data_IF_403188104790
#
_entry.id   IF_403188104790
#
_cell.length_a   1.000
_cell.length_b   1.000
_cell.length_c   1.000
_cell.angle_alpha   90.00
_cell.angle_beta   90.00
_cell.angle_gamma   90.00
#
_symmetry.space_group_name_H-M   'P 1'
#
loop_
_entity.id
_entity.type
_entity.pdbx_description
1 polymer ?
#
# COMPACT_ATOMS: atom_id res chain seq x y z
N UNK A 1 29.32 -58.89 30.75
CA UNK A 1 28.22 -58.89 30.24
C UNK A 1 26.90 -58.47 30.98
N UNK A 2 26.33 -57.45 30.53
CA UNK A 2 25.23 -56.59 31.31
C UNK A 2 24.38 -54.98 30.91
N UNK A 3 25.18 -54.71 29.77
CA UNK A 3 23.82 -53.49 29.63
C UNK A 3 23.32 -52.10 30.39
N UNK A 4 24.03 -51.41 30.65
CA UNK A 4 23.64 -50.28 31.65
C UNK A 4 24.17 -49.14 30.22
N UNK A 5 23.54 -49.04 29.38
CA UNK A 5 23.02 -47.77 28.38
C UNK A 5 22.14 -48.15 27.44
N UNK A 6 20.84 -48.53 28.12
CA UNK A 6 19.72 -48.20 27.01
C UNK A 6 18.61 -47.14 26.93
N UNK A 7 18.82 -46.63 28.35
CA UNK A 7 17.70 -45.81 28.99
C UNK A 7 17.75 -44.34 28.71
N UNK A 8 19.21 -44.01 28.44
CA UNK A 8 19.96 -42.50 28.27
C UNK A 8 19.62 -41.99 27.11
N UNK A 9 20.14 -42.75 26.00
CA UNK A 9 19.76 -42.74 24.64
C UNK A 9 18.33 -42.29 24.31
N UNK A 10 17.23 -43.07 24.99
CA UNK A 10 16.31 -42.93 24.39
C UNK A 10 15.49 -41.66 25.16
N UNK A 11 15.90 -40.63 26.38
CA UNK A 11 15.61 -39.73 26.91
C UNK A 11 15.91 -38.36 25.91
N UNK A 12 17.65 -38.25 25.65
CA UNK A 12 17.93 -37.69 24.67
C UNK A 12 17.41 -37.37 23.18
N UNK A 13 16.76 -38.62 23.00
CA UNK A 13 16.26 -38.55 21.28
C UNK A 13 14.87 -38.33 21.42
N UNK A 14 13.96 -38.00 22.49
CA UNK A 14 12.79 -37.60 22.55
C UNK A 14 12.67 -36.60 23.15
N UNK A 15 13.83 -35.29 23.55
CA UNK A 15 13.77 -34.26 23.68
C UNK A 15 14.23 -33.45 22.75
N UNK A 16 14.75 -34.14 21.65
CA UNK A 16 15.22 -33.75 20.65
C UNK A 16 13.77 -33.37 19.40
N UNK A 17 12.71 -34.70 19.27
CA UNK A 17 11.90 -34.84 18.64
C UNK A 17 10.88 -33.98 19.07
N UNK A 18 10.89 -33.12 20.44
CA UNK A 18 9.60 -32.36 20.79
C UNK A 18 10.37 -30.59 20.77
N UNK A 19 11.27 -30.39 20.04
CA UNK A 19 11.63 -29.35 19.83
C UNK A 19 10.50 -28.97 18.72
N UNK A 20 9.63 -27.72 19.07
CA UNK A 20 9.03 -27.01 18.26
C UNK A 20 10.00 -26.51 17.19
N UNK A 21 9.67 -26.59 16.10
CA UNK A 21 10.61 -25.77 14.99
C UNK A 21 9.95 -24.85 15.06
N UNK A 22 10.79 -23.87 16.00
CA UNK A 22 10.50 -21.80 15.94
C UNK A 22 9.58 -21.92 14.31
N UNK A 23 8.36 -21.50 14.38
CA UNK A 23 7.71 -21.05 13.10
C UNK A 23 8.25 -20.25 12.67
N UNK A 24 9.03 -20.31 11.72
CA UNK A 24 9.68 -19.31 10.79
C UNK A 24 8.83 -19.06 9.74
N UNK A 25 8.26 -17.70 10.53
CA UNK A 25 7.13 -16.80 9.45
C UNK A 25 7.97 -15.66 9.21
N UNK A 26 8.66 -15.47 7.66
CA UNK A 26 9.02 -14.39 7.22
C UNK A 26 8.68 -13.21 8.20
N UNK A 27 9.81 -12.33 8.03
CA UNK A 27 8.84 -11.37 8.63
C UNK A 27 8.03 -10.24 7.39
N UNK A 28 6.53 -9.56 8.38
CA UNK A 28 6.00 -9.51 7.72
C UNK A 28 6.04 -8.10 6.99
N UNK A 29 6.25 -7.98 5.53
CA UNK A 29 6.72 -6.57 4.86
C UNK A 29 6.06 -5.17 5.91
N UNK A 30 6.74 -4.51 6.36
CA UNK A 30 7.06 -3.01 6.27
C UNK A 30 6.17 -2.22 5.36
N UNK A 31 5.49 -1.50 4.99
CA UNK A 31 5.27 -0.63 3.76
C UNK A 31 4.74 0.61 4.38
N UNK A 32 5.18 1.81 2.84
CA UNK A 32 4.46 2.79 3.30
C UNK A 32 3.84 3.03 2.15
N UNK A 33 2.51 3.99 2.85
CA UNK A 33 1.51 4.62 1.36
C UNK A 33 1.43 5.78 1.39
N UNK A 34 1.62 6.71 0.72
CA UNK A 34 1.38 7.71 0.52
C UNK A 34 0.66 8.64 -0.65
N UNK A 35 0.02 8.92 -0.43
CA UNK A 35 -1.53 9.61 -1.13
C UNK A 35 -1.70 11.04 -1.41
N UNK A 36 -1.80 11.59 -2.38
CA UNK A 36 -2.02 12.61 -3.03
C UNK A 36 -3.20 13.76 -2.34
N UNK A 37 -4.23 13.20 -2.03
CA UNK A 37 -5.68 13.72 -0.92
C UNK A 37 -5.41 13.83 0.07
N UNK A 38 -5.93 14.30 0.96
CA UNK A 38 -6.22 14.40 2.28
C UNK A 38 -7.07 13.76 3.00
N UNK A 39 -7.79 13.40 2.30
CA UNK A 39 -8.80 12.46 3.05
C UNK A 39 -9.50 11.38 2.42
N UNK A 40 -9.82 11.43 1.11
CA UNK A 40 -10.53 10.25 1.02
C UNK A 40 -9.67 8.91 0.84
N UNK A 41 -8.32 9.11 0.25
CA UNK A 41 -7.51 8.32 0.12
C UNK A 41 -6.84 7.60 1.13
N UNK A 42 -6.55 8.56 2.32
CA UNK A 42 -5.83 8.24 3.76
C UNK A 42 -6.70 7.38 4.21
N UNK A 43 -8.15 8.02 4.06
CA UNK A 43 -9.24 7.37 5.16
C UNK A 43 -9.55 5.94 4.99
N UNK A 44 -9.58 5.91 3.24
CA UNK A 44 -9.72 4.55 2.46
C UNK A 44 -9.00 3.09 2.61
N UNK A 45 -7.92 3.80 2.68
CA UNK A 45 -6.61 2.72 3.32
C UNK A 45 -6.51 2.92 5.08
N UNK A 46 -7.09 4.06 5.84
CA UNK A 46 -7.01 3.35 7.21
C UNK A 46 -8.07 2.64 7.32
N UNK A 47 -9.24 2.70 6.69
CA UNK A 47 -10.22 1.62 6.37
C UNK A 47 -10.36 0.36 6.87
N UNK A 48 -9.63 -0.06 5.51
CA UNK A 48 -9.15 -1.12 4.73
C UNK A 48 -8.37 -1.58 5.97
N UNK A 49 -7.18 -1.12 6.82
CA UNK A 49 -6.02 -1.60 7.48
C UNK A 49 -6.82 -2.01 8.93
N UNK A 50 -8.29 -1.04 8.92
CA UNK A 50 -9.20 -1.77 10.39
C UNK A 50 -9.79 -2.92 10.09
N UNK A 51 -10.52 -2.95 8.90
CA UNK A 51 -11.69 -3.77 8.73
C UNK A 51 -10.66 -4.91 8.32
N UNK A 52 -9.56 -5.37 7.69
CA UNK A 52 -8.38 -6.55 7.57
C UNK A 52 -7.55 -6.42 9.51
N UNK A 53 -7.44 -6.15 9.74
CA UNK A 53 -6.90 -6.23 10.94
C UNK A 53 -5.21 -5.80 11.50
N UNK A 54 -4.96 -5.23 10.16
CA UNK A 54 -3.70 -5.24 9.49
C UNK A 54 -3.06 -4.46 10.27
N UNK A 55 -1.87 -4.83 10.90
CA UNK A 55 -0.51 -3.92 11.99
C UNK A 55 -0.37 -2.58 11.46
N UNK A 56 -0.61 -1.40 12.33
CA UNK A 56 -0.20 -0.14 11.96
C UNK A 56 1.17 -0.23 11.77
N UNK A 57 1.80 -0.20 12.48
CA UNK A 57 3.32 -0.38 11.99
C UNK A 57 4.04 -1.15 11.15
N UNK A 58 3.15 -2.12 10.41
CA UNK A 58 3.39 -3.03 9.09
C UNK A 58 2.59 -2.19 7.76
N UNK A 59 1.75 -1.30 7.96
CA UNK A 59 1.28 -0.67 6.84
C UNK A 59 1.25 0.75 7.67
N UNK A 60 1.92 1.69 7.54
CA UNK A 60 2.31 2.94 7.47
C UNK A 60 1.71 3.88 6.05
N UNK A 61 0.79 4.90 6.79
CA UNK A 61 -0.14 5.71 6.21
C UNK A 61 0.06 7.03 6.46
N UNK A 62 0.91 7.68 5.40
CA UNK A 62 1.92 9.21 5.84
C UNK A 62 0.66 9.83 6.27
N UNK A 63 0.85 11.02 7.23
CA UNK A 63 -0.25 11.89 7.56
C UNK A 63 0.67 13.44 7.10
N UNK A 64 0.90 13.06 5.79
CA UNK A 64 1.47 14.73 5.01
C UNK A 64 1.12 15.63 4.15
N UNK A 65 1.43 16.36 4.19
CA UNK A 65 1.15 17.76 3.45
C UNK A 65 0.07 17.79 2.00
N UNK A 66 -0.95 17.56 2.11
CA UNK A 66 -1.72 17.60 1.09
C UNK A 66 -1.55 18.41 -0.21
N UNK A 67 -2.07 18.79 -1.29
CA UNK A 67 -2.09 19.02 -2.87
C UNK A 67 -0.93 19.19 -3.28
N UNK A 68 0.06 18.23 -3.47
CA UNK A 68 1.42 17.89 -4.01
C UNK A 68 0.48 17.18 -5.45
N UNK A 69 0.79 18.05 -6.48
CA UNK A 69 1.23 17.26 -7.87
C UNK A 69 1.79 15.62 -7.61
N UNK A 70 1.29 14.74 -8.73
CA UNK A 70 2.50 13.65 -8.62
C UNK A 70 3.74 13.71 -8.53
N UNK A 71 4.44 14.44 -9.41
CA UNK A 71 5.78 14.31 -8.89
C UNK A 71 6.38 15.11 -7.40
N UNK A 72 5.68 15.95 -6.87
CA UNK A 72 5.72 16.52 -5.77
C UNK A 72 5.43 14.89 -4.19
N UNK A 73 4.85 14.55 -4.48
CA UNK A 73 4.18 13.31 -3.78
C UNK A 73 5.36 12.17 -3.97
N UNK A 74 5.86 11.81 -5.29
CA UNK A 74 7.30 10.75 -5.32
C UNK A 74 8.49 11.34 -4.75
N UNK A 75 8.54 12.52 -4.78
CA UNK A 75 9.70 13.46 -3.50
C UNK A 75 9.53 13.00 -2.46
N UNK A 76 8.37 12.99 -1.82
CA UNK A 76 7.92 13.08 -0.63
C UNK A 76 7.68 11.90 -0.18
N UNK A 77 7.39 10.69 -1.11
CA UNK A 77 7.78 9.35 -0.79
C UNK A 77 9.33 8.95 -0.25
N UNK A 78 9.83 9.84 -1.13
CA UNK A 78 11.46 8.87 -1.26
C UNK A 78 12.27 10.01 0.07
N UNK A 79 11.77 11.00 0.75
CA UNK A 79 12.11 11.56 1.70
C UNK A 79 11.87 10.59 2.70
N UNK A 80 10.89 10.39 2.71
CA UNK A 80 10.09 9.55 3.95
C UNK A 80 11.18 8.24 4.22
N UNK A 81 11.00 7.98 2.97
CA UNK A 81 12.12 6.40 2.88
C UNK A 81 13.41 6.58 3.30
N UNK A 82 13.91 7.99 3.01
CA UNK A 82 15.37 8.22 3.65
C UNK A 82 15.60 8.92 4.72
N UNK A 83 14.18 8.65 5.43
CA UNK A 83 14.50 8.96 7.04
C UNK A 83 14.14 7.36 7.55
N UNK A 84 13.56 6.57 6.68
CA UNK A 84 13.00 5.01 7.68
C UNK A 84 13.62 4.04 7.15
N UNK A 85 14.75 3.31 6.64
CA UNK A 85 14.94 2.36 5.38
C UNK A 85 14.75 0.91 6.20
N UNK A 86 13.83 0.89 6.66
CA UNK A 86 13.54 -0.47 6.94
C UNK A 86 12.25 -0.52 6.32
N UNK A 87 11.52 -0.15 5.30
CA UNK A 87 10.18 0.04 4.64
C UNK A 87 10.27 -0.97 3.34
N UNK A 88 9.98 -1.97 3.29
CA UNK A 88 10.36 -2.99 2.46
C UNK A 88 9.43 -2.52 1.17
N UNK A 89 8.49 -2.08 0.78
CA UNK A 89 8.00 -1.20 -0.42
C UNK A 89 7.04 0.23 -0.34
N UNK A 90 7.48 1.16 -1.17
CA UNK A 90 6.41 2.15 -0.91
C UNK A 90 5.65 2.36 -1.97
N UNK A 91 4.18 2.76 -1.94
CA UNK A 91 3.18 2.71 -2.38
C UNK A 91 2.83 4.25 -2.95
N UNK A 92 3.08 5.21 -3.90
CA UNK A 92 2.40 6.54 -4.95
C UNK A 92 1.10 6.45 -4.57
N UNK A 93 0.20 6.87 -4.31
CA UNK A 93 -1.03 6.69 -5.18
C UNK A 93 -1.86 8.19 -5.24
N UNK A 94 -1.94 8.21 -7.01
CA UNK A 94 -1.99 9.15 -7.13
C UNK A 94 -2.82 9.32 -8.66
N UNK A 95 -3.61 10.02 -8.61
CA UNK A 95 -4.49 10.32 -9.37
C UNK A 95 -3.87 10.60 -11.24
N UNK A 96 -4.57 10.63 -12.51
CA UNK A 96 -3.66 10.72 -13.62
C UNK A 96 -4.69 12.25 -14.11
N UNK A 97 -6.09 12.59 -14.07
CA UNK A 97 -6.68 13.53 -14.13
C UNK A 97 -5.76 14.63 -15.16
N UNK A 98 -5.74 15.72 -14.99
CA UNK A 98 -5.12 17.12 -15.77
C UNK A 98 -3.52 17.47 -15.35
N UNK A 99 -3.22 16.07 -14.37
CA UNK A 99 -2.22 17.02 -13.98
C UNK A 99 -1.05 16.83 -14.88
N UNK A 100 0.05 18.00 -15.23
CA UNK A 100 0.99 17.41 -15.96
C UNK A 100 2.50 16.68 -15.82
N UNK A 101 2.40 16.67 -14.40
CA UNK A 101 3.46 15.98 -13.57
C UNK A 101 3.23 14.37 -14.06
N UNK A 102 2.08 14.28 -14.32
CA UNK A 102 1.91 12.66 -13.96
C UNK A 102 2.93 11.85 -14.80
N UNK A 103 3.13 11.94 -15.81
CA UNK A 103 4.71 11.05 -16.69
C UNK A 103 5.80 11.18 -15.85
N UNK A 104 6.52 12.59 -15.24
CA UNK A 104 7.38 12.83 -14.51
C UNK A 104 7.58 12.22 -13.32
N UNK A 105 6.44 11.53 -12.94
CA UNK A 105 6.08 11.12 -11.18
C UNK A 105 6.77 9.54 -11.98
N UNK A 106 5.84 9.02 -13.03
CA UNK A 106 6.20 7.81 -13.79
C UNK A 106 7.54 7.60 -13.11
N UNK A 107 8.22 8.25 -14.61
CA UNK A 107 9.72 8.48 -15.02
C UNK A 107 10.57 7.98 -13.47
N UNK A 108 10.17 9.39 -12.55
CA UNK A 108 10.70 8.97 -11.43
C UNK A 108 10.61 7.83 -10.50
N UNK A 109 9.70 7.27 -10.33
CA UNK A 109 8.98 6.05 -9.83
C UNK A 109 10.61 4.82 -10.60
N UNK A 110 10.19 4.94 -11.53
CA UNK A 110 11.11 3.98 -12.46
C UNK A 110 12.58 3.68 -12.40
N UNK A 111 12.68 5.16 -12.43
CA UNK A 111 14.26 5.79 -12.30
C UNK A 111 14.65 5.51 -10.65
N UNK A 112 14.33 5.40 -9.86
CA UNK A 112 14.61 5.73 -8.72
C UNK A 112 14.88 4.09 -8.01
N UNK A 113 16.09 4.31 -7.09
CA UNK A 113 16.67 2.46 -6.82
C UNK A 113 16.86 2.95 -5.11
N UNK A 114 16.19 1.98 -4.16
CA UNK A 114 15.78 1.94 -3.23
C UNK A 114 16.81 0.98 -2.63
N UNK A 115 17.19 0.87 -1.05
CA UNK A 115 18.17 0.05 -0.38
C UNK A 115 17.75 -0.98 -0.28
N UNK A 116 18.47 -2.22 -0.20
CA UNK A 116 18.08 -3.48 0.29
C UNK A 116 16.98 -4.27 -0.68
N UNK A 117 16.76 -3.91 -1.54
CA UNK A 117 15.93 -4.53 -2.43
C UNK A 117 14.39 -4.15 -2.13
N UNK A 118 14.34 -2.82 -1.95
CA UNK A 118 13.07 -2.14 -1.69
C UNK A 118 12.51 -1.59 -2.82
N UNK A 119 11.08 -1.19 -3.44
CA UNK A 119 10.42 -0.81 -4.43
C UNK A 119 9.64 0.40 -4.03
N UNK A 120 9.74 1.36 -5.11
CA UNK A 120 8.73 2.10 -4.83
C UNK A 120 7.67 1.77 -6.38
N UNK A 121 6.22 1.86 -5.56
CA UNK A 121 5.52 1.53 -6.31
C UNK A 121 4.87 2.78 -7.40
N UNK A 122 3.88 2.59 -8.27
CA UNK A 122 2.81 3.71 -8.58
C UNK A 122 1.76 2.59 -8.71
N UNK A 123 0.34 3.46 -8.04
CA UNK A 123 -0.76 3.04 -8.26
C UNK A 123 -1.73 4.01 -8.51
N UNK A 124 -1.82 4.11 -9.80
CA UNK A 124 -2.50 4.96 -10.25
C UNK A 124 -4.15 5.07 -10.17
N UNK A 125 -4.64 5.69 -10.33
CA UNK A 125 -6.55 5.84 -10.51
C UNK A 125 -6.14 6.32 -11.86
N UNK A 126 -7.85 6.41 -12.50
CA UNK A 126 -8.03 7.22 -13.63
C UNK A 126 -9.51 6.83 -13.74
N UNK A 127 -10.33 8.39 -13.45
CA UNK A 127 -9.58 9.36 -13.62
C UNK A 127 -9.15 9.59 -12.37
N UNK A 128 -9.88 9.23 -11.52
CA UNK A 128 -9.57 9.61 -9.99
C UNK A 128 -10.01 8.61 -8.94
N UNK A 129 -9.40 8.87 -7.69
CA UNK A 129 -9.30 7.81 -6.73
C UNK A 129 -11.03 7.15 -6.48
N UNK A 130 -11.80 8.12 -6.79
CA UNK A 130 -13.44 7.90 -6.47
C UNK A 130 -14.10 6.72 -7.42
N UNK A 131 -13.18 6.57 -8.61
CA UNK A 131 -13.56 5.50 -9.20
C UNK A 131 -13.60 4.34 -8.52
N UNK A 132 -12.64 3.83 -7.68
CA UNK A 132 -12.85 2.63 -6.61
C UNK A 132 -13.77 2.41 -6.12
N UNK A 133 -14.07 3.77 -5.14
CA UNK A 133 -14.96 4.04 -4.55
C UNK A 133 -16.54 3.74 -5.10
N UNK A 134 -16.71 4.22 -6.31
CA UNK A 134 -17.26 3.63 -7.21
C UNK A 134 -17.77 2.17 -7.74
N UNK A 135 -16.69 2.06 -7.86
CA UNK A 135 -16.54 -0.19 -8.22
C UNK A 135 -17.03 -0.43 -6.79
N UNK A 136 -16.75 -0.28 -5.75
CA UNK A 136 -17.70 -1.19 -4.66
C UNK A 136 -19.24 -1.22 -4.73
N UNK A 137 -19.57 -0.23 -5.01
CA UNK A 137 -20.99 0.04 -5.05
C UNK A 137 -21.99 -0.57 -6.54
N UNK A 138 -21.56 -0.41 -7.49
CA UNK A 138 -21.36 -0.54 -9.06
C UNK A 138 -20.88 -1.02 -9.57
N UNK A 139 -20.92 -2.15 -10.82
CA UNK A 139 -19.89 -2.69 -11.55
C UNK A 139 -20.49 -1.46 -12.71
N UNK A 140 -18.84 -0.90 -13.31
CA UNK A 140 -19.15 -0.13 -14.71
C UNK A 140 -17.83 -0.26 -15.45
N UNK A 141 -18.35 0.12 -17.08
CA UNK A 141 -17.21 0.03 -17.70
C UNK A 141 -17.56 1.48 -18.34
N UNK A 142 -18.02 1.98 -18.09
CA UNK A 142 -18.11 3.72 -19.04
C UNK A 142 -17.41 4.31 -18.66
N UNK A 143 -17.50 5.04 -20.09
CA UNK A 143 -16.29 6.03 -20.02
C UNK A 143 -16.58 7.50 -19.42
N UNK A 144 -15.78 7.92 -18.27
CA UNK A 144 -15.64 9.23 -17.70
C UNK A 144 -14.91 9.99 -18.67
N UNK A 145 -15.49 10.87 -19.63
CA UNK A 145 -14.96 11.29 -20.73
C UNK A 145 -15.56 12.71 -20.71
N UNK A 146 -15.34 13.93 -19.99
CA UNK A 146 -15.98 15.31 -20.04
C UNK A 146 -15.91 15.33 -21.44
N UNK A 147 -16.70 16.11 -22.29
CA UNK A 147 -17.09 17.19 -23.84
C UNK A 147 -16.66 18.35 -23.55
N UNK A 148 -16.72 19.03 -22.35
CA UNK A 148 -16.31 20.41 -21.93
C UNK A 148 -15.67 20.39 -20.57
N UNK A 149 -15.55 21.64 -20.59
CA UNK A 149 -14.27 22.25 -19.04
C UNK A 149 -14.64 21.00 -17.83
N UNK A 150 -15.71 20.37 -17.24
CA UNK A 150 -15.58 19.72 -16.31
C UNK A 150 -14.48 18.40 -16.37
N UNK A 151 -13.72 18.38 -15.24
CA UNK A 151 -13.21 17.15 -14.65
C UNK A 151 -13.35 16.24 -15.31
N UNK A 152 -13.23 15.20 -15.36
CA UNK A 152 -13.73 13.76 -15.44
C UNK A 152 -13.54 12.86 -14.06
N UNK A 153 -12.96 13.92 -13.02
CA UNK A 153 -13.76 13.65 -11.78
C UNK A 153 -14.76 13.93 -11.39
N UNK A 154 -15.28 15.05 -11.60
CA UNK A 154 -16.78 15.48 -11.64
C UNK A 154 -18.08 14.47 -12.22
N UNK A 155 -17.59 13.85 -13.12
CA UNK A 155 -18.72 12.58 -13.27
C UNK A 155 -18.60 11.44 -12.88
N UNK A 156 -17.76 11.29 -12.24
CA UNK A 156 -17.53 10.07 -10.96
C UNK A 156 -17.78 10.47 -9.65
N UNK A 157 -17.61 11.47 -9.49
CA UNK A 157 -18.58 12.20 -8.33
C UNK A 157 -19.83 12.24 -8.13
N UNK A 158 -20.62 12.53 -9.51
CA UNK A 158 -21.90 12.85 -9.33
C UNK A 158 -22.56 11.50 -9.70
N UNK A 159 -21.63 10.57 -9.97
CA UNK A 159 -22.23 9.06 -9.97
C UNK A 159 -21.71 8.22 -8.90
N UNK A 160 -20.98 8.61 -7.98
CA UNK A 160 -20.94 8.56 -6.60
C UNK A 160 -21.56 8.81 -5.47
N UNK A 161 -22.15 9.35 -6.41
CA UNK A 161 -23.56 10.71 -4.53
C UNK A 161 -24.44 9.97 -4.52
N UNK A 162 -25.38 8.92 -5.94
CA UNK A 162 -26.24 8.16 -6.40
C UNK A 162 -26.23 6.88 -5.04
N UNK A 163 -25.16 6.70 -4.76
CA UNK A 163 -24.66 5.08 -3.71
C UNK A 163 -24.23 6.23 -2.18
N UNK A 164 -23.79 7.11 -2.32
CA UNK A 164 -23.19 8.05 -0.89
C UNK A 164 -23.96 9.18 -0.77
N UNK A 165 -25.31 9.08 -0.46
CA UNK A 165 -25.95 10.34 -0.50
C UNK A 165 -25.34 11.49 0.97
N UNK A 166 -24.98 12.73 1.34
CA UNK A 166 -24.14 13.52 2.64
C UNK A 166 -25.27 12.88 3.69
#
# INVERSE_FOLDING_TARGET
>A
MGTANLFHKKKARQAESHRREKARRDPIPRVLIVCEGAKTEPNYFKGLRSAFGLNPMNIVIADKKHGLDPKGLVEYAVEEYKKDHDFNDVFCVFDRDKHTTYNAALDKISAFRMKKGAKLHPITSIPCFEIWLLLHFTYTTRPFCAACDDSNCELVMSELKQHMPD
#
